data_IF_841727080260
#
_entry.id   IF_841727080260
#
_cell.length_a   1.000
_cell.length_b   1.000
_cell.length_c   1.000
_cell.angle_alpha   90.00
_cell.angle_beta   90.00
_cell.angle_gamma   90.00
#
_symmetry.space_group_name_H-M   'P 1'
#
loop_
_entity.id
_entity.type
_entity.pdbx_description
1 polymer ?
#
# COMPACT_ATOMS: atom_id res chain seq x y z
N UNK A 1 -10.22 -10.13 -16.94
CA UNK A 1 -9.79 -8.73 -16.96
C UNK A 1 -7.97 -7.97 -17.18
N UNK A 2 -8.11 -7.36 -18.18
CA UNK A 2 -6.61 -6.94 -18.64
C UNK A 2 -5.91 -6.50 -17.17
N UNK A 3 -4.30 -6.69 -17.33
CA UNK A 3 -3.21 -6.04 -16.62
C UNK A 3 -3.11 -4.63 -16.90
N UNK A 4 -2.75 -4.23 -15.59
CA UNK A 4 -2.63 -2.73 -15.50
C UNK A 4 -1.11 -2.23 -15.11
N UNK A 5 -0.94 -1.41 -16.04
CA UNK A 5 0.90 -0.86 -15.53
C UNK A 5 0.15 0.28 -14.24
N UNK A 6 2.00 -0.01 -13.67
CA UNK A 6 2.22 1.17 -13.03
C UNK A 6 1.83 3.00 -13.32
N UNK A 7 2.22 3.04 -14.57
CA UNK A 7 1.80 3.84 -15.67
C UNK A 7 0.70 4.73 -15.23
N UNK A 8 -0.51 3.41 -15.74
CA UNK A 8 -1.64 3.78 -15.89
C UNK A 8 -2.67 4.39 -14.82
N UNK A 9 -2.04 3.94 -13.78
CA UNK A 9 -2.93 4.28 -12.28
C UNK A 9 -2.45 5.92 -12.42
N UNK A 10 -3.78 6.83 -11.46
CA UNK A 10 -3.46 8.10 -11.56
C UNK A 10 -2.58 8.68 -10.44
N UNK A 11 -1.99 8.93 -10.43
CA UNK A 11 -1.06 9.91 -9.25
C UNK A 11 -2.18 10.88 -8.17
N UNK A 12 -1.34 11.27 -7.02
CA UNK A 12 -2.59 11.65 -5.88
C UNK A 12 -2.32 13.24 -6.68
N UNK A 13 -1.32 14.15 -7.46
CA UNK A 13 -1.37 15.22 -8.05
C UNK A 13 -2.36 15.15 -9.69
N UNK A 14 -2.31 13.86 -10.07
CA UNK A 14 -3.67 13.72 -11.25
C UNK A 14 -4.98 13.54 -10.11
N UNK A 15 -5.36 12.99 -9.96
CA UNK A 15 -6.43 12.57 -8.79
C UNK A 15 -7.07 14.16 -8.68
N UNK A 16 -5.88 15.04 -7.93
CA UNK A 16 -6.65 16.65 -7.24
C UNK A 16 -6.98 17.33 -8.37
N UNK A 17 -6.15 17.16 -9.86
CA UNK A 17 -6.72 17.89 -10.70
C UNK A 17 -7.89 17.73 -11.86
N UNK A 18 -8.24 16.10 -11.71
CA UNK A 18 -8.92 15.12 -12.45
C UNK A 18 -10.66 15.86 -11.98
N UNK A 19 -11.59 16.60 -12.15
CA UNK A 19 -12.96 17.01 -11.54
C UNK A 19 -14.15 15.63 -11.23
N UNK A 20 -13.31 14.63 -12.07
CA UNK A 20 -14.70 13.67 -11.77
C UNK A 20 -13.73 12.72 -10.39
N UNK A 21 -12.49 13.08 -10.36
CA UNK A 21 -12.31 12.56 -9.16
C UNK A 21 -12.62 13.10 -7.69
N UNK A 22 -12.93 12.35 -6.70
CA UNK A 22 -13.96 12.60 -5.30
C UNK A 22 -12.52 13.28 -4.49
N UNK A 23 -10.92 13.35 -5.05
CA UNK A 23 -10.10 13.90 -3.89
C UNK A 23 -10.04 15.35 -4.92
N UNK A 24 -10.71 15.53 -6.02
CA UNK A 24 -10.68 16.94 -6.87
C UNK A 24 -11.66 18.26 -5.68
N UNK A 25 -12.59 18.32 -4.44
CA UNK A 25 -12.82 18.64 -3.97
C UNK A 25 -11.90 19.05 -2.78
N UNK A 26 -10.71 18.45 -2.16
CA UNK A 26 -9.69 18.60 -1.32
C UNK A 26 -9.18 19.91 -0.99
N UNK A 27 -9.52 20.46 -0.26
CA UNK A 27 -8.21 22.04 -0.45
C UNK A 27 -7.42 21.64 1.03
N UNK A 28 -6.28 22.55 0.71
CA UNK A 28 -4.89 22.53 0.43
C UNK A 28 -4.74 22.35 2.35
N UNK A 29 -5.79 22.59 3.36
CA UNK A 29 -5.28 23.75 4.65
C UNK A 29 -5.89 23.32 5.66
N UNK A 30 -6.75 23.53 5.94
CA UNK A 30 -7.32 23.68 7.13
C UNK A 30 -7.41 22.15 7.97
N UNK A 31 -7.03 20.94 7.60
CA UNK A 31 -6.93 19.95 8.31
C UNK A 31 -6.27 19.01 7.94
N UNK A 32 -4.97 19.31 7.39
CA UNK A 32 -3.75 18.37 7.21
C UNK A 32 -2.93 18.56 8.13
N UNK A 33 -2.21 16.93 8.37
CA UNK A 33 -1.39 16.77 9.49
C UNK A 33 -0.15 16.98 8.52
N UNK A 34 0.60 17.29 7.84
CA UNK A 34 1.51 16.97 6.98
C UNK A 34 1.64 18.61 5.78
N UNK A 35 2.95 18.78 5.75
CA UNK A 35 2.85 20.12 4.76
C UNK A 35 2.64 19.32 3.49
N UNK A 36 1.89 20.54 2.71
CA UNK A 36 2.20 19.63 1.13
C UNK A 36 3.49 20.11 0.18
N UNK A 37 3.65 18.66 -0.17
CA UNK A 37 4.69 18.49 -1.00
C UNK A 37 4.03 17.16 -2.30
N UNK A 38 4.44 18.42 -3.58
CA UNK A 38 4.03 18.01 -4.81
C UNK A 38 4.77 16.92 -5.49
N UNK A 39 5.91 16.90 -5.18
CA UNK A 39 7.25 15.63 -5.56
C UNK A 39 6.11 14.34 -4.81
N UNK A 40 6.38 14.23 -3.92
CA UNK A 40 5.65 13.36 -3.03
C UNK A 40 4.23 12.92 -3.63
N UNK A 41 3.53 13.75 -4.00
CA UNK A 41 2.37 13.67 -4.34
C UNK A 41 2.12 13.05 -5.37
N UNK A 42 2.89 13.19 -6.65
CA UNK A 42 3.37 12.72 -7.66
C UNK A 42 3.74 11.06 -7.64
N UNK A 43 4.57 10.68 -6.89
CA UNK A 43 4.63 9.06 -6.30
C UNK A 43 3.65 8.28 -5.79
N UNK A 44 2.94 8.98 -5.52
CA UNK A 44 1.42 8.28 -4.62
C UNK A 44 0.60 7.82 -5.90
N UNK A 45 0.31 6.68 -6.38
CA UNK A 45 -0.68 6.19 -6.81
C UNK A 45 -2.13 6.20 -5.87
N UNK A 46 -3.51 6.42 -6.17
CA UNK A 46 -4.62 5.22 -5.32
C UNK A 46 -5.37 4.93 -6.16
N UNK A 47 -5.65 3.83 -6.30
CA UNK A 47 -6.68 2.90 -6.78
C UNK A 47 -7.96 2.01 -6.47
N UNK A 48 -8.97 1.83 -6.87
CA UNK A 48 -9.57 0.33 -6.43
C UNK A 48 -9.85 -0.40 -7.50
N UNK A 49 -9.67 -1.58 -7.35
CA UNK A 49 -9.01 -2.81 -7.74
C UNK A 49 -8.33 -3.53 -7.60
N UNK A 50 -8.35 -5.05 -8.03
CA UNK A 50 -7.85 -6.22 -8.04
C UNK A 50 -6.38 -6.25 -7.90
N UNK A 51 -5.04 -5.95 -7.02
CA UNK A 51 -3.93 -6.14 -6.79
C UNK A 51 -3.42 -6.95 -7.69
N UNK A 52 -3.92 -7.89 -7.64
CA UNK A 52 -2.71 -9.37 -8.65
C UNK A 52 -2.52 -9.38 -10.19
N UNK A 53 -3.42 -7.72 -10.68
CA UNK A 53 -3.48 -7.40 -12.16
C UNK A 53 -2.32 -6.33 -12.31
N UNK A 54 -2.31 -5.73 -11.41
CA UNK A 54 -0.86 -4.57 -11.52
C UNK A 54 0.24 -4.93 -11.48
N UNK A 55 1.22 -4.51 -13.10
CA UNK A 55 2.42 -4.36 -13.43
C UNK A 55 2.93 -3.33 -13.01
N UNK A 56 3.67 -3.88 -12.03
CA UNK A 56 4.70 -3.20 -11.00
C UNK A 56 6.04 -4.28 -10.52
N UNK A 57 7.37 -3.58 -9.55
CA UNK A 57 8.41 -4.39 -9.21
C UNK A 57 7.71 -5.44 -8.18
N UNK A 58 6.76 -4.57 -6.81
CA UNK A 58 6.65 -5.68 -5.75
C UNK A 58 4.75 -5.17 -5.39
N UNK A 59 4.08 -6.38 -5.55
CA UNK A 59 3.17 -6.29 -4.60
C UNK A 59 3.04 -6.29 -2.96
N UNK A 60 2.37 -6.18 -2.26
CA UNK A 60 2.29 -6.19 -0.60
C UNK A 60 1.24 -7.14 -0.44
N UNK A 61 1.67 -8.30 0.17
CA UNK A 61 -0.04 -9.37 0.55
C UNK A 61 -0.16 -9.02 1.99
N UNK A 62 -0.99 -8.92 2.59
CA UNK A 62 -1.46 -8.85 3.83
C UNK A 62 -1.75 -10.85 4.07
N UNK A 63 -0.18 -10.98 4.79
CA UNK A 63 -0.20 -12.31 4.75
C UNK A 63 -1.04 -12.77 6.17
N UNK A 64 -1.14 -13.88 6.07
CA UNK A 64 -0.63 -14.76 8.02
C UNK A 64 0.33 -15.19 8.55
N UNK A 65 0.66 -15.10 9.70
CA UNK A 65 2.20 -15.32 10.32
C UNK A 65 2.93 -16.81 9.64
N UNK A 66 1.62 -17.75 9.38
CA UNK A 66 2.36 -19.53 9.11
C UNK A 66 2.67 -18.74 7.64
N UNK A 67 2.44 -17.96 6.43
CA UNK A 67 2.60 -17.48 5.14
C UNK A 67 2.57 -18.90 4.23
N UNK A 68 1.08 -19.09 4.91
CA UNK A 68 0.67 -20.56 3.86
C UNK A 68 -0.18 -20.37 2.76
N UNK A 69 -0.62 -19.15 2.66
CA UNK A 69 -1.95 -18.61 1.90
C UNK A 69 -2.93 -18.33 2.94
N UNK A 70 -4.46 -18.11 2.30
CA UNK A 70 -5.31 -17.95 3.24
C UNK A 70 -6.86 -17.37 2.53
N UNK A 71 -7.49 -17.01 3.32
CA UNK A 71 -8.82 -16.03 2.35
C UNK A 71 -8.71 -14.90 1.98
N UNK A 72 -9.25 -13.75 0.90
CA UNK A 72 -9.11 -12.59 1.03
C UNK A 72 -7.99 -12.65 -0.12
N UNK A 73 -7.40 -11.08 -0.06
CA UNK A 73 -6.07 -11.24 -0.80
C UNK A 73 -5.16 -12.10 -0.86
N UNK A 74 -4.27 -12.58 0.58
CA UNK A 74 -3.66 -13.63 0.48
C UNK A 74 -4.06 -14.26 -0.57
N UNK A 75 -4.86 -15.17 -0.30
CA UNK A 75 -5.94 -16.24 -1.31
C UNK A 75 -6.02 -15.70 -2.62
N UNK A 76 -6.33 -14.23 -3.15
CA UNK A 76 -6.18 -13.95 -4.29
C UNK A 76 -5.02 -14.01 -5.15
N UNK A 77 -3.74 -13.75 -3.98
CA UNK A 77 -2.19 -13.34 -4.91
C UNK A 77 -1.90 -15.27 -4.99
N UNK A 78 -1.89 -15.56 -3.89
CA UNK A 78 -1.36 -17.30 -4.13
C UNK A 78 -2.24 -18.05 -5.28
N UNK A 79 -3.51 -17.71 -5.82
CA UNK A 79 -4.33 -18.61 -6.76
C UNK A 79 -3.78 -17.47 -8.28
N UNK A 80 -3.36 -16.37 -7.93
CA UNK A 80 -2.94 -15.38 -9.55
C UNK A 80 -1.17 -16.47 -9.52
N UNK A 81 -0.17 -15.91 -8.64
CA UNK A 81 0.65 -16.89 -8.48
C UNK A 81 1.13 -17.96 -8.98
N UNK A 82 0.02 -18.66 -8.23
CA UNK A 82 0.24 -20.40 -8.88
C UNK A 82 1.18 -20.93 -7.39
N UNK A 83 1.28 -22.56 -7.34
CA UNK A 83 1.75 -23.49 -6.12
C UNK A 83 3.38 -22.67 -6.20
N UNK A 84 3.97 -22.16 -7.23
CA UNK A 84 5.66 -22.19 -6.80
C UNK A 84 5.74 -21.08 -5.54
N UNK A 85 4.96 -19.91 -5.54
CA UNK A 85 4.73 -19.35 -4.22
C UNK A 85 4.60 -19.83 -3.29
N UNK A 86 4.01 -21.11 -2.89
CA UNK A 86 3.47 -21.37 -1.38
C UNK A 86 5.00 -22.20 -1.21
N UNK A 87 5.64 -22.58 -2.11
CA UNK A 87 6.71 -23.55 -2.14
C UNK A 87 8.29 -22.31 -1.31
N UNK A 88 7.98 -21.18 -2.17
CA UNK A 88 8.80 -20.27 -1.84
C UNK A 88 8.65 -19.64 -0.11
N UNK A 89 7.27 -19.76 -0.12
CA UNK A 89 6.64 -19.47 1.35
C UNK A 89 7.50 -20.16 2.18
N UNK A 90 7.35 -21.44 2.54
CA UNK A 90 7.55 -22.36 3.42
C UNK A 90 8.25 -22.21 4.29
N UNK A 91 9.81 -21.74 3.43
CA UNK A 91 10.77 -21.91 4.47
C UNK A 91 11.41 -20.60 4.73
N UNK A 92 10.81 -19.66 4.66
CA UNK A 92 10.42 -18.38 5.15
C UNK A 92 9.91 -18.07 6.60
N UNK A 93 8.62 -18.83 6.84
CA UNK A 93 8.07 -18.96 7.58
C UNK A 93 8.13 -19.90 8.81
N UNK A 94 7.54 -19.70 10.17
CA UNK A 94 6.47 -18.54 10.69
C UNK A 94 7.42 -17.01 10.62
N UNK A 95 6.29 -16.23 10.52
CA UNK A 95 7.08 -14.43 10.60
C UNK A 95 6.29 -14.09 12.07
N UNK A 96 6.85 -12.70 12.31
CA UNK A 96 5.90 -12.39 13.65
C UNK A 96 5.11 -11.19 12.97
N UNK A 97 3.92 -10.83 14.19
CA UNK A 97 3.39 -9.82 13.38
C UNK A 97 3.85 -8.29 13.26
N UNK A 98 3.97 -7.70 11.92
CA UNK A 98 4.56 -6.46 11.98
C UNK A 98 6.00 -6.94 11.14
N UNK A 99 6.35 -7.97 10.78
CA UNK A 99 7.59 -8.57 10.27
C UNK A 99 7.20 -8.76 8.35
N UNK A 100 8.28 -8.54 8.05
CA UNK A 100 7.73 -9.29 6.45
C UNK A 100 8.82 -9.74 5.68
N UNK A 101 8.57 -10.16 4.99
CA UNK A 101 9.43 -11.32 3.64
C UNK A 101 9.32 -10.95 2.30
N UNK A 102 10.38 -11.27 1.27
CA UNK A 102 9.79 -10.99 0.04
C UNK A 102 10.07 -12.36 -0.76
N UNK A 103 9.10 -12.93 -1.63
CA UNK A 103 9.20 -13.91 -2.80
C UNK A 103 8.93 -13.68 -4.18
N UNK A 104 9.40 -14.01 -5.30
CA UNK A 104 8.70 -13.88 -6.73
C UNK A 104 7.65 -13.78 -7.08
N UNK A 105 6.95 -13.08 -7.87
CA UNK A 105 5.51 -12.79 -8.64
C UNK A 105 5.07 -13.77 -8.53
N UNK A 106 6.32 -15.29 -9.64
CA UNK A 106 5.50 -16.06 -10.45
C UNK A 106 4.77 -15.96 -11.27
N UNK A 107 3.37 -16.30 -11.46
CA UNK A 107 2.46 -15.89 -12.73
C UNK A 107 2.03 -14.64 -12.52
N UNK A 108 2.18 -13.67 -11.37
CA UNK A 108 1.79 -13.15 -11.11
C UNK A 108 2.35 -11.47 -12.50
N UNK A 109 1.81 -10.81 -12.96
CA UNK A 109 2.59 -9.67 -13.98
C UNK A 109 3.91 -8.59 -12.51
N UNK A 110 3.19 -8.57 -11.73
CA UNK A 110 4.36 -8.04 -10.54
C UNK A 110 5.69 -9.06 -10.35
N UNK A 111 6.91 -8.21 -10.61
CA UNK A 111 8.14 -9.30 -10.03
C UNK A 111 7.88 -9.85 -9.03
N UNK A 112 7.73 -9.53 -7.76
CA UNK A 112 7.91 -9.39 -6.65
C UNK A 112 6.89 -10.04 -5.90
N UNK A 113 6.55 -10.57 -4.45
CA UNK A 113 5.47 -10.38 -3.77
C UNK A 113 6.27 -9.95 -2.35
N UNK A 114 5.95 -8.88 -1.50
CA UNK A 114 6.41 -8.62 0.03
C UNK A 114 4.99 -8.93 0.82
N UNK A 115 5.49 -9.94 1.75
CA UNK A 115 4.45 -10.87 2.34
C UNK A 115 4.34 -10.10 3.99
N UNK A 116 3.37 -9.82 4.30
CA UNK A 116 3.46 -9.24 6.05
C UNK A 116 2.53 -9.83 6.67
N UNK A 117 2.98 -10.10 7.69
CA UNK A 117 1.47 -10.32 8.96
C UNK A 117 1.19 -9.65 9.51
N UNK A 118 0.15 -8.77 9.17
CA UNK A 118 -0.97 -7.87 9.92
C UNK A 118 -1.13 -8.18 11.43
N UNK A 119 -1.69 -7.11 12.32
CA UNK A 119 -2.16 -7.58 13.86
C UNK A 119 -3.15 -7.81 13.48
N UNK A 120 -4.06 -8.51 14.28
CA UNK A 120 -5.27 -8.91 14.71
C UNK A 120 -5.94 -7.79 15.24
N UNK A 121 -6.94 -7.09 15.08
CA UNK A 121 -7.56 -6.20 15.59
C UNK A 121 -8.15 -6.72 17.39
N UNK A 122 -8.30 -6.11 18.35
CA UNK A 122 -8.54 -6.79 19.58
C UNK A 122 -7.60 -7.69 20.10
N UNK A 123 -7.04 -9.00 19.69
CA UNK A 123 -6.43 -9.74 19.94
C UNK A 123 -4.84 -9.59 20.27
N UNK A 124 -4.30 -8.45 19.75
CA UNK A 124 -3.10 -7.61 19.79
C UNK A 124 -1.97 -6.74 20.54
N UNK A 125 -1.49 -7.09 21.02
CA UNK A 125 -0.55 -6.07 21.85
C UNK A 125 -0.24 -4.50 21.06
N UNK A 126 -0.39 -3.70 21.12
CA UNK A 126 -0.42 -2.59 19.94
C UNK A 126 -0.57 -2.42 19.06
N UNK A 127 -1.91 -2.67 18.40
CA UNK A 127 -2.39 -3.38 17.16
C UNK A 127 -1.63 -1.98 16.06
N UNK A 128 -2.21 -0.64 16.50
CA UNK A 128 -1.53 0.19 15.72
C UNK A 128 -0.06 0.33 15.29
N UNK A 129 0.96 0.19 16.47
CA UNK A 129 2.37 0.34 16.21
C UNK A 129 2.88 -1.00 15.14
N UNK A 130 1.75 -2.12 15.16
CA UNK A 130 2.24 -3.43 14.54
C UNK A 130 1.84 -3.43 13.14
N UNK A 131 0.79 -2.29 12.66
CA UNK A 131 0.23 -1.80 12.22
C UNK A 131 1.36 -1.38 10.88
N UNK A 132 1.88 -0.41 11.94
CA UNK A 132 2.50 0.75 11.09
C UNK A 132 4.10 -0.23 10.54
N UNK A 133 4.66 -0.99 11.81
CA UNK A 133 5.61 -1.92 11.35
C UNK A 133 5.25 -2.42 10.58
N UNK A 134 4.63 -3.37 9.58
CA UNK A 134 3.92 -3.96 8.36
C UNK A 134 4.05 -3.19 7.28
N UNK A 135 4.11 -1.81 7.04
CA UNK A 135 3.97 -1.05 6.11
C UNK A 135 5.45 -0.65 5.80
N UNK A 136 6.61 -0.27 7.20
CA UNK A 136 7.80 0.48 7.48
C UNK A 136 8.45 -1.20 6.74
N UNK A 137 8.50 -2.31 7.25
CA UNK A 137 9.20 -3.73 7.04
C UNK A 137 9.33 -3.63 5.52
N UNK A 138 8.16 -3.69 4.67
CA UNK A 138 8.10 -3.62 3.23
C UNK A 138 8.22 -2.72 2.42
N UNK A 139 8.46 -1.87 2.93
CA UNK A 139 9.15 -0.67 2.52
C UNK A 139 10.49 -0.55 2.27
N UNK A 140 11.28 -1.18 3.65
CA UNK A 140 12.96 -1.29 3.30
C UNK A 140 13.30 -2.23 2.85
N UNK A 141 12.37 -3.36 2.54
CA UNK A 141 12.85 -4.63 2.11
C UNK A 141 12.80 -4.24 0.75
N UNK A 142 11.65 -3.49 -0.02
CA UNK A 142 11.52 -2.98 -1.37
C UNK A 142 12.77 -2.23 -1.78
N UNK A 143 13.09 -1.42 -0.62
CA UNK A 143 14.57 -0.73 -1.27
C UNK A 143 15.87 -1.56 -1.09
N UNK A 144 15.78 -2.32 -0.43
CA UNK A 144 16.74 -3.26 0.07
C UNK A 144 17.04 -4.47 -1.19
N UNK A 145 16.00 -4.62 -1.93
CA UNK A 145 16.01 -5.40 -3.17
C UNK A 145 15.78 -4.93 -4.82
N UNK A 146 16.21 -3.29 -4.62
CA UNK A 146 16.26 -2.75 -5.78
C UNK A 146 14.50 -2.23 -6.30
N UNK A 147 13.77 -2.93 -5.83
CA UNK A 147 11.97 -2.29 -6.34
C UNK A 147 12.25 -0.72 -5.71
N UNK A 148 11.52 -0.21 -6.79
CA UNK A 148 11.18 1.04 -7.14
C UNK A 148 9.82 0.93 -7.20
N UNK A 149 8.94 0.16 -7.78
CA UNK A 149 7.52 0.40 -7.54
C UNK A 149 6.56 -0.29 -6.63
N UNK A 150 5.86 -0.05 -5.62
CA UNK A 150 5.24 -0.89 -4.78
C UNK A 150 4.16 -0.75 -4.57
N UNK A 151 2.92 -1.66 -4.43
CA UNK A 151 1.54 -1.73 -4.25
C UNK A 151 0.89 -2.26 -2.69
N UNK A 152 0.68 -1.84 -2.24
CA UNK A 152 -0.05 -2.16 -1.07
C UNK A 152 -1.23 -2.32 -1.10
N UNK A 153 -2.37 -3.64 -0.74
CA UNK A 153 -3.27 -3.87 0.04
C UNK A 153 -3.30 -3.61 1.09
N UNK A 154 -5.01 -3.07 1.63
CA UNK A 154 -5.52 -2.34 2.63
C UNK A 154 -5.13 -3.75 4.07
N UNK A 155 -4.17 -3.51 4.46
CA UNK A 155 -3.55 -4.85 5.47
C UNK A 155 -4.79 -4.40 6.99
N UNK A 156 -5.01 -5.98 7.05
CA UNK A 156 -5.99 -5.65 8.75
C UNK A 156 -6.84 -5.35 8.73
N UNK A 157 -7.52 -4.93 7.50
CA UNK A 157 -8.93 -4.11 7.47
C UNK A 157 -10.13 -5.54 7.21
N UNK A 158 -9.51 -6.56 6.47
CA UNK A 158 -10.42 -7.40 6.41
C UNK A 158 -10.90 -8.54 7.70
N UNK A 159 -10.50 -9.45 7.29
CA UNK A 159 -10.77 -10.98 8.57
C UNK A 159 -10.26 -10.59 9.57
N UNK A 160 -9.05 -9.69 9.60
CA UNK A 160 -8.09 -9.32 11.38
C UNK A 160 -9.04 -8.37 11.34
N UNK A 161 -10.04 -7.50 11.33
CA UNK A 161 -11.50 -6.59 11.87
C UNK A 161 -10.29 -4.76 11.94
N UNK A 162 -9.16 -4.77 11.63
CA UNK A 162 -8.88 -3.62 11.90
C UNK A 162 -9.53 -2.30 11.20
N UNK A 163 -10.26 -1.61 11.89
CA UNK A 163 -10.76 -0.30 11.50
C UNK A 163 -10.44 0.29 10.39
N UNK A 164 -11.06 0.33 9.46
CA UNK A 164 -10.70 0.89 7.88
C UNK A 164 -10.11 2.18 8.11
N UNK A 165 -10.73 3.22 9.05
CA UNK A 165 -10.81 4.59 9.15
C UNK A 165 -9.21 4.85 9.88
N UNK A 166 -9.20 4.48 11.33
CA UNK A 166 -7.60 4.05 11.90
C UNK A 166 -6.31 3.57 10.82
N UNK A 167 -6.82 2.17 10.18
CA UNK A 167 -5.92 1.64 9.16
C UNK A 167 -5.07 2.67 8.29
N UNK A 168 -6.12 2.69 7.85
CA UNK A 168 -5.71 3.93 6.53
C UNK A 168 -4.59 5.39 6.45
N UNK A 169 -5.19 5.58 8.14
CA UNK A 169 -4.62 6.36 8.66
C UNK A 169 -3.09 6.43 8.89
N UNK A 170 -2.67 5.24 9.61
CA UNK A 170 -1.57 4.72 10.00
C UNK A 170 -0.70 4.59 8.66
N UNK A 171 -1.60 3.54 7.69
CA UNK A 171 -0.98 3.46 6.19
C UNK A 171 0.04 4.27 5.60
N UNK A 172 -1.06 5.90 5.65
CA UNK A 172 -1.07 6.93 4.57
C UNK A 172 0.10 7.61 5.73
N UNK A 173 0.55 7.47 6.31
CA UNK A 173 1.35 8.28 7.74
C UNK A 173 2.23 7.34 7.34
N UNK A 174 2.55 6.47 7.55
CA UNK A 174 3.95 5.30 7.74
C UNK A 174 4.38 5.70 6.52
N UNK A 175 3.94 5.57 4.82
CA UNK A 175 4.19 5.89 3.53
C UNK A 175 4.68 7.00 3.46
N UNK A 176 4.11 8.33 4.47
CA UNK A 176 3.97 9.73 3.82
C UNK A 176 5.81 9.59 4.37
N UNK A 177 5.91 9.47 6.25
CA UNK A 177 7.23 9.34 6.65
C UNK A 177 8.10 8.77 5.87
N UNK A 178 8.08 7.31 5.11
CA UNK A 178 8.39 6.77 4.54
C UNK A 178 9.85 7.29 3.46
N UNK A 179 8.62 7.83 2.82
CA UNK A 179 9.19 8.84 1.83
C UNK A 179 10.12 9.89 2.11
N UNK A 180 9.73 10.47 2.90
CA UNK A 180 10.93 11.85 3.70
C UNK A 180 12.38 11.58 3.90
N UNK A 181 12.32 9.87 3.77
CA UNK A 181 13.45 9.46 3.78
C UNK A 181 14.59 9.28 2.81
N UNK A 182 16.21 9.14 2.55
CA UNK A 182 16.65 8.61 1.74
C UNK A 182 16.71 7.09 1.22
N UNK A 183 16.08 6.25 2.30
CA UNK A 183 15.81 5.38 1.43
C UNK A 183 14.17 5.16 0.28
N UNK A 184 13.29 6.27 1.18
CA UNK A 184 11.88 6.78 0.34
C UNK A 184 12.18 7.34 -0.99
N UNK A 185 13.46 8.03 -1.21
CA UNK A 185 14.08 8.80 -2.21
C UNK A 185 13.96 7.17 -3.42
N UNK A 186 14.24 6.07 -2.93
CA UNK A 186 14.75 5.06 -3.70
C UNK A 186 13.11 4.32 -4.66
N UNK A 187 12.11 4.76 -4.19
CA UNK A 187 10.76 4.94 -4.67
C UNK A 187 10.13 4.78 -5.32
N UNK A 188 10.19 5.22 -6.89
CA UNK A 188 9.66 5.71 -8.00
C UNK A 188 7.93 5.86 -8.17
N UNK A 189 7.34 4.51 -7.03
CA UNK A 189 5.93 4.54 -7.06
C UNK A 189 5.30 3.93 -5.74
N UNK A 190 4.53 4.46 -4.96
CA UNK A 190 3.66 3.50 -3.91
C UNK A 190 2.25 3.85 -4.65
N UNK A 191 1.57 3.15 -4.53
CA UNK A 191 0.44 2.66 -4.82
C UNK A 191 -0.80 2.27 -3.48
N UNK A 192 -1.70 2.39 -3.07
CA UNK A 192 -2.53 2.09 -2.01
C UNK A 192 -3.85 1.17 -2.93
N UNK A 193 -3.61 0.23 -2.76
CA UNK A 193 -5.30 -0.24 -3.69
C UNK A 193 -6.36 -0.74 -2.82
N UNK A 194 -7.10 -0.12 -2.58
CA UNK A 194 -8.32 -0.55 -1.99
C UNK A 194 -9.16 -1.17 -2.78
N UNK A 195 -10.39 -1.88 -2.10
CA UNK A 195 -11.12 -3.27 -2.79
C UNK A 195 -12.75 -3.12 -2.50
N UNK A 196 -12.88 -2.68 -1.14
CA UNK A 196 -14.30 -2.80 -0.64
C UNK A 196 -14.22 -1.38 -0.62
N UNK A 197 -15.96 -0.71 -0.03
CA UNK A 197 -16.28 0.82 -0.36
C UNK A 197 -15.96 0.96 1.32
N UNK A 198 -15.55 0.44 1.86
CA UNK A 198 -15.20 1.20 3.76
C UNK A 198 -13.39 1.52 3.54
N UNK A 199 -12.71 1.00 2.67
CA UNK A 199 -11.57 1.40 2.82
C UNK A 199 -11.46 2.46 1.43
N UNK A 200 -12.31 2.67 0.02
CA UNK A 200 -11.89 3.61 -0.87
C UNK A 200 -12.76 4.84 0.23
N UNK A 201 -13.53 4.72 1.14
CA UNK A 201 -13.91 5.89 1.54
C UNK A 201 -13.17 6.02 2.86
N UNK A 202 -12.53 5.58 3.49
CA UNK A 202 -11.38 5.71 4.60
C UNK A 202 -10.05 6.59 3.71
N UNK A 203 -9.46 5.99 2.72
CA UNK A 203 -8.44 6.46 2.00
C UNK A 203 -8.91 7.74 1.76
N UNK A 204 -9.89 8.10 0.81
CA UNK A 204 -10.83 9.58 0.59
C UNK A 204 -10.55 10.24 1.33
N UNK A 205 -11.11 10.20 2.55
CA UNK A 205 -10.42 10.97 3.53
C UNK A 205 -9.99 11.11 4.40
N UNK A 206 -8.50 10.11 4.02
CA UNK A 206 -7.46 10.49 4.98
C UNK A 206 -6.29 10.97 4.12
N UNK A 207 -6.40 10.37 2.67
CA UNK A 207 -5.03 11.00 1.94
C UNK A 207 -4.93 12.76 1.72
N UNK A 208 -6.08 13.22 1.63
CA UNK A 208 -5.95 14.81 2.02
C UNK A 208 -5.31 15.08 2.95
N UNK A 209 -5.61 14.45 4.17
CA UNK A 209 -4.78 14.83 5.51
C UNK A 209 -3.56 14.62 5.50
N UNK A 210 -2.65 13.60 4.56
CA UNK A 210 -1.70 13.42 4.73
C UNK A 210 -0.69 13.82 3.48
N UNK A 211 -1.69 13.94 2.39
CA UNK A 211 -0.76 13.94 1.48
C UNK A 211 -1.86 15.31 0.38
N UNK A 212 -1.65 16.65 1.36
CA UNK A 212 -2.43 17.63 0.71
C UNK A 212 -2.04 18.01 -0.68
N UNK A 213 -2.77 18.43 -1.32
CA UNK A 213 -2.71 19.27 -2.51
C UNK A 213 -1.86 20.18 -2.68
N UNK A 214 -0.72 19.85 -3.27
CA UNK A 214 -0.29 20.95 -3.54
C UNK A 214 -1.01 22.58 -3.95
N UNK A 215 -0.35 23.65 -3.05
CA UNK A 215 -0.93 24.58 -3.96
C UNK A 215 0.14 24.97 -5.07
N UNK A 216 -0.75 24.98 -6.58
CA UNK A 216 -0.27 25.78 -8.11
C UNK A 216 0.58 26.92 -7.44
N UNK A 217 1.67 27.34 -7.24
CA UNK A 217 2.28 28.68 -7.70
C UNK A 217 1.67 28.50 -8.98
N UNK A 218 0.75 29.34 -9.21
CA UNK A 218 0.96 30.07 -10.67
C UNK A 218 2.04 30.91 -10.72
N UNK A 219 3.12 30.08 -11.70
CA UNK A 219 4.44 31.39 -12.33
C UNK A 219 3.81 32.29 -13.33
N UNK A 220 3.54 33.61 -12.76
CA UNK A 220 3.15 34.64 -14.01
C UNK A 220 3.83 33.83 -15.15
#
# INVERSE_FOLDING_TARGET
>A
MATRSVNDIPSLTQLYRDPESVLSAATPRSESTFPANDSINRRIGLIRGDITKLRLDAIVNAANKALRGGGGVDGAIHNAAGPELLKECRPLGPIDTGEAVITKGYNLPAKHVIHTAGPIYGNERNPNEKLAMCYRECLKLAVENGVETVAFSAISTGIYGFPNGPAAQIACRTVREFLETEGGQKLSRVVFVTFVAPDVDAYNKIIPKVFPPANEKVTE
#
